data_IF_428052357336
#
_entry.id   IF_428052357336
#
_cell.length_a   1.000
_cell.length_b   1.000
_cell.length_c   1.000
_cell.angle_alpha   90.00
_cell.angle_beta   90.00
_cell.angle_gamma   90.00
#
_symmetry.space_group_name_H-M   'P 1'
#
loop_
_entity.id
_entity.type
_entity.pdbx_description
1 polymer ?
#
# COMPACT_ATOMS: atom_id res chain seq x y z
N UNK A 1 -27.04 -41.72 26.38
CA UNK A 1 -25.53 -41.34 26.04
C UNK A 1 -25.27 -40.47 25.28
N UNK A 2 -25.68 -39.58 25.65
CA UNK A 2 -25.69 -38.19 24.66
C UNK A 2 -24.66 -36.78 25.44
N UNK A 3 -24.02 -37.14 26.38
CA UNK A 3 -23.51 -36.37 26.98
C UNK A 3 -21.69 -35.87 26.30
N UNK A 4 -21.05 -37.12 26.15
CA UNK A 4 -19.65 -36.72 25.53
C UNK A 4 -19.44 -36.89 24.14
N UNK A 5 -20.28 -37.60 23.01
CA UNK A 5 -20.46 -37.81 21.61
C UNK A 5 -21.13 -36.17 21.09
N UNK A 6 -21.99 -35.20 21.78
CA UNK A 6 -22.44 -34.36 20.98
C UNK A 6 -21.61 -33.09 21.62
N UNK A 7 -20.83 -33.29 22.63
CA UNK A 7 -19.59 -32.04 23.40
C UNK A 7 -18.69 -31.98 21.99
N UNK A 8 -18.31 -33.46 21.60
CA UNK A 8 -17.22 -33.88 20.42
C UNK A 8 -17.34 -33.41 19.13
N UNK A 9 -18.66 -33.20 18.29
CA UNK A 9 -19.41 -32.89 17.51
C UNK A 9 -19.53 -31.61 17.43
N UNK A 10 -19.73 -30.68 18.53
CA UNK A 10 -19.83 -29.15 18.58
C UNK A 10 -18.36 -28.89 18.54
N UNK A 11 -17.40 -29.36 18.93
CA UNK A 11 -16.26 -28.95 18.64
C UNK A 11 -15.63 -28.73 17.46
N UNK A 12 -15.25 -30.21 16.72
CA UNK A 12 -15.32 -30.20 15.04
C UNK A 12 -16.33 -28.94 14.49
N UNK A 13 -17.31 -28.87 14.90
CA UNK A 13 -18.30 -27.99 14.38
C UNK A 13 -17.39 -26.64 14.29
N UNK A 14 -17.42 -26.37 15.45
CA UNK A 14 -16.81 -24.95 15.76
C UNK A 14 -15.01 -24.75 15.22
N UNK A 15 -14.44 -26.19 15.17
CA UNK A 15 -13.15 -25.40 14.46
C UNK A 15 -13.18 -25.75 13.11
N UNK A 16 -13.94 -26.26 12.55
CA UNK A 16 -14.51 -26.29 10.81
C UNK A 16 -15.11 -24.83 10.67
N UNK A 17 -15.41 -23.89 11.50
CA UNK A 17 -16.27 -22.54 11.44
C UNK A 17 -14.95 -21.54 11.90
N UNK A 18 -13.74 -21.80 12.52
CA UNK A 18 -12.82 -20.90 12.68
C UNK A 18 -11.64 -20.80 11.67
N UNK A 19 -11.78 -22.19 11.07
CA UNK A 19 -10.59 -22.49 10.15
C UNK A 19 -11.29 -21.71 8.73
N UNK A 20 -12.33 -21.86 8.30
CA UNK A 20 -13.08 -21.12 7.18
C UNK A 20 -13.33 -20.08 7.28
N UNK A 21 -13.76 -19.31 8.21
CA UNK A 21 -13.55 -18.17 9.14
C UNK A 21 -12.80 -17.43 8.61
N UNK A 22 -11.08 -17.34 9.26
CA UNK A 22 -10.15 -17.68 9.48
C UNK A 22 -8.92 -17.37 8.52
N UNK A 23 -9.52 -18.74 7.10
CA UNK A 23 -8.80 -18.45 6.61
C UNK A 23 -9.42 -17.44 5.03
N UNK A 24 -10.80 -17.46 5.01
CA UNK A 24 -12.17 -16.42 4.21
C UNK A 24 -11.14 -15.05 4.86
N UNK A 25 -10.94 -14.40 6.11
CA UNK A 25 -10.03 -13.46 6.57
C UNK A 25 -8.27 -12.89 6.32
N UNK A 26 -7.90 -13.80 6.23
CA UNK A 26 -6.50 -14.22 5.86
C UNK A 26 -6.61 -13.93 3.87
N UNK A 27 -7.44 -14.39 3.25
CA UNK A 27 -7.35 -14.36 1.66
C UNK A 27 -8.13 -13.23 1.40
N UNK A 28 -8.82 -12.72 2.36
CA UNK A 28 -9.45 -11.17 1.74
C UNK A 28 -8.69 -9.70 2.16
N UNK A 29 -8.05 -9.97 3.38
CA UNK A 29 -7.24 -9.03 3.75
C UNK A 29 -5.87 -8.97 2.73
N UNK A 30 -4.98 -10.11 2.36
CA UNK A 30 -3.87 -10.10 1.81
C UNK A 30 -3.75 -9.57 0.64
N UNK A 31 -4.64 -10.79 -0.51
CA UNK A 31 -4.76 -10.94 -1.32
C UNK A 31 -5.97 -9.51 -1.77
N UNK A 32 -6.72 -8.81 -1.25
CA UNK A 32 -7.28 -7.90 -1.79
C UNK A 32 -6.43 -5.95 -1.67
N UNK A 33 -5.62 -6.21 -0.36
CA UNK A 33 -4.38 -5.14 -0.52
C UNK A 33 -3.16 -5.59 -1.18
N UNK A 34 -3.29 -6.45 -2.10
CA UNK A 34 -2.15 -7.04 -2.79
C UNK A 34 -3.11 -6.67 -4.60
N UNK A 35 -4.14 -6.95 -4.62
CA UNK A 35 -5.05 -6.52 -5.98
C UNK A 35 -5.12 -5.11 -6.09
N UNK A 36 -5.58 -4.36 -5.05
CA UNK A 36 -5.88 -2.95 -4.82
C UNK A 36 -4.34 -1.75 -5.11
N UNK A 37 -3.20 -2.77 -4.49
CA UNK A 37 -2.11 -2.30 -5.06
C UNK A 37 -1.57 -2.34 -6.30
N UNK A 38 -1.92 -3.36 -6.92
CA UNK A 38 -2.00 -3.64 -7.85
C UNK A 38 -2.45 -3.11 -9.50
N UNK A 39 -3.37 -2.82 -8.61
CA UNK A 39 -5.17 -2.65 -9.76
C UNK A 39 -4.55 -0.72 -9.51
N UNK A 40 -3.91 -0.04 -8.68
CA UNK A 40 -3.83 1.18 -8.71
C UNK A 40 -2.60 1.43 -8.97
N UNK A 41 -1.31 0.15 -9.64
CA UNK A 41 -0.40 0.86 -10.19
C UNK A 41 -0.55 0.81 -11.29
N UNK A 42 -1.26 0.11 -12.27
CA UNK A 42 -2.06 -0.66 -13.53
C UNK A 42 -2.74 0.94 -13.86
N UNK A 43 -3.94 1.44 -13.14
CA UNK A 43 -5.08 2.13 -13.39
C UNK A 43 -4.50 3.78 -12.82
N UNK A 44 -3.92 4.09 -12.34
CA UNK A 44 -3.18 4.89 -12.15
C UNK A 44 -2.76 5.81 -13.58
N UNK A 45 -3.45 7.06 -13.50
CA UNK A 45 -3.05 8.11 -14.49
C UNK A 45 -1.92 8.77 -15.17
N UNK A 46 -1.93 9.31 -16.26
CA UNK A 46 -0.43 9.85 -16.41
C UNK A 46 -0.08 11.09 -15.03
N UNK A 47 1.51 11.27 -14.40
CA UNK A 47 1.30 11.61 -13.73
C UNK A 47 2.89 13.10 -13.80
N UNK A 48 2.87 13.58 -13.21
CA UNK A 48 4.01 14.56 -13.18
C UNK A 48 4.23 14.75 -11.61
N UNK A 49 5.60 14.56 -11.31
CA UNK A 49 6.70 14.42 -10.20
C UNK A 49 7.29 15.65 -10.01
N UNK A 50 7.00 16.87 -8.70
CA UNK A 50 8.24 17.79 -8.68
C UNK A 50 8.99 17.82 -7.49
N UNK A 51 9.95 17.71 -7.13
CA UNK A 51 11.10 18.06 -6.31
C UNK A 51 11.50 19.31 -5.95
N UNK A 52 11.30 19.75 -4.60
CA UNK A 52 11.59 20.91 -4.47
C UNK A 52 12.29 20.95 -3.19
N UNK A 53 13.83 21.62 -3.08
CA UNK A 53 14.15 21.36 -1.54
C UNK A 53 13.76 22.32 -0.53
N UNK A 54 13.94 22.37 0.24
CA UNK A 54 13.82 23.52 1.25
C UNK A 54 14.09 24.79 0.62
N UNK A 55 13.14 25.86 1.00
CA UNK A 55 12.82 27.31 0.45
C UNK A 55 13.35 27.41 -0.75
N UNK A 56 13.73 26.81 -1.56
CA UNK A 56 13.00 26.88 -3.06
C UNK A 56 11.48 27.02 -3.70
N UNK A 57 11.57 28.41 -4.49
CA UNK A 57 10.41 28.23 -5.56
C UNK A 57 10.42 27.48 -7.02
N UNK A 58 11.40 26.80 -6.95
CA UNK A 58 11.24 26.38 -8.16
C UNK A 58 12.30 24.34 -8.33
N UNK A 59 11.15 24.03 -9.25
CA UNK A 59 11.24 22.42 -8.75
C UNK A 59 12.95 21.90 -9.27
N UNK A 60 14.17 21.47 -8.75
CA UNK A 60 15.04 20.87 -8.67
C UNK A 60 15.34 19.98 -9.55
N UNK A 61 13.87 18.74 -9.82
CA UNK A 61 13.70 17.74 -10.87
C UNK A 61 12.64 17.76 -11.39
N UNK A 62 12.01 17.39 -12.32
CA UNK A 62 10.69 16.93 -12.73
C UNK A 62 10.49 15.71 -13.50
N UNK A 63 9.50 14.60 -13.12
CA UNK A 63 8.88 13.51 -13.57
C UNK A 63 8.53 12.97 -13.66
N UNK A 64 8.12 12.58 -15.05
CA UNK A 64 6.86 11.87 -15.76
C UNK A 64 6.66 11.01 -15.60
N UNK A 65 5.47 10.22 -15.47
CA UNK A 65 5.15 8.19 -15.89
C UNK A 65 3.98 8.09 -15.90
N UNK A 66 3.51 7.25 -15.65
CA UNK A 66 2.38 6.16 -15.43
C UNK A 66 1.78 5.53 -14.49
N UNK A 67 0.69 5.45 -13.80
CA UNK A 67 0.18 4.56 -12.80
C UNK A 67 0.42 4.95 -11.31
N UNK A 68 0.89 4.46 -10.22
CA UNK A 68 0.71 4.76 -9.19
C UNK A 68 1.72 5.47 -8.76
N UNK A 69 2.15 6.84 -8.20
CA UNK A 69 3.01 6.64 -7.10
C UNK A 69 2.65 6.44 -4.97
N UNK A 70 3.96 5.76 -4.83
CA UNK A 70 3.60 5.16 -3.88
C UNK A 70 4.20 5.78 -2.64
N UNK A 71 3.63 6.66 -1.32
CA UNK A 71 4.03 7.36 -0.28
C UNK A 71 4.74 6.63 0.61
N UNK A 72 5.97 6.51 1.19
CA UNK A 72 5.73 5.32 2.44
C UNK A 72 5.74 6.32 3.70
N UNK A 73 5.25 5.35 4.52
CA UNK A 73 4.70 5.95 5.59
C UNK A 73 6.06 5.18 6.62
N UNK A 74 6.70 5.94 7.62
CA UNK A 74 7.52 5.71 8.32
C UNK A 74 6.90 5.25 9.92
N UNK A 75 7.92 3.33 9.45
CA UNK A 75 7.37 2.65 10.42
C UNK A 75 8.04 3.24 12.08
N UNK A 76 7.29 3.46 12.92
CA UNK A 76 7.08 4.15 14.54
C UNK A 76 6.00 4.76 14.77
N UNK A 77 5.87 4.99 16.13
CA UNK A 77 5.09 5.17 17.03
C UNK A 77 4.36 6.78 16.84
N UNK A 78 6.17 7.94 16.28
CA UNK A 78 5.42 9.12 15.26
C UNK A 78 5.21 8.77 13.98
N UNK A 79 3.88 8.84 14.08
CA UNK A 79 3.64 8.51 11.93
C UNK A 79 3.85 9.91 11.77
N UNK A 80 5.21 10.31 12.05
CA UNK A 80 5.32 11.72 10.95
C UNK A 80 5.91 11.28 9.94
N UNK A 81 5.07 11.45 8.44
CA UNK A 81 5.20 11.09 7.21
C UNK A 81 7.02 11.23 6.50
N UNK A 82 7.26 10.60 6.64
CA UNK A 82 8.80 10.19 5.93
C UNK A 82 8.82 10.01 4.66
N UNK A 83 8.55 11.82 3.80
CA UNK A 83 8.43 11.74 2.39
C UNK A 83 8.80 11.34 1.56
N UNK A 84 9.41 9.90 1.45
CA UNK A 84 9.44 8.83 0.50
C UNK A 84 8.67 8.58 -0.44
N UNK A 85 8.89 8.80 -1.68
CA UNK A 85 8.42 9.15 -2.59
C UNK A 85 8.56 8.12 -3.95
N UNK A 86 8.35 6.74 -4.25
CA UNK A 86 8.70 5.82 -4.90
C UNK A 86 7.73 5.78 -6.00
N UNK A 87 7.84 5.77 -7.42
CA UNK A 87 7.05 5.54 -8.75
C UNK A 87 8.06 5.16 -10.05
N UNK A 88 7.26 5.09 -10.73
CA UNK A 88 8.15 4.54 -12.35
C UNK A 88 8.02 5.53 -12.79
N UNK A 89 9.16 6.08 -13.61
CA UNK A 89 9.23 6.73 -14.46
C UNK A 89 8.76 6.17 -16.12
N UNK A 90 8.43 7.13 -17.36
CA UNK A 90 8.07 6.71 -18.40
C UNK A 90 8.80 5.93 -19.26
N UNK A 91 10.44 6.23 -18.62
CA UNK A 91 11.26 5.36 -19.07
C UNK A 91 11.48 4.75 -18.97
N UNK A 92 10.39 3.64 -17.74
CA UNK A 92 10.68 2.46 -17.45
C UNK A 92 11.22 2.15 -15.80
N UNK A 93 12.15 3.43 -15.61
CA UNK A 93 13.18 3.30 -14.55
C UNK A 93 12.27 3.49 -13.29
N UNK A 94 12.58 2.88 -11.99
CA UNK A 94 12.11 2.75 -10.92
C UNK A 94 12.57 4.45 -9.91
N UNK A 95 12.16 5.25 -9.50
CA UNK A 95 12.55 5.93 -8.52
C UNK A 95 12.27 6.42 -7.44
N UNK A 96 13.26 6.03 -6.58
CA UNK A 96 12.36 6.31 -4.78
C UNK A 96 13.58 7.86 -4.48
N UNK A 97 12.45 8.60 -3.81
CA UNK A 97 13.59 10.28 -3.65
C UNK A 97 12.69 10.20 -1.87
N UNK A 98 13.66 10.96 -1.00
CA UNK A 98 12.99 11.25 0.01
C UNK A 98 12.89 12.88 -0.04
N UNK A 99 12.04 13.17 0.63
CA UNK A 99 11.62 14.76 1.25
C UNK A 99 12.10 15.18 2.28
N UNK A 100 13.27 14.92 2.87
CA UNK A 100 13.94 15.22 3.67
C UNK A 100 14.10 16.51 4.29
N UNK A 101 13.04 17.47 4.51
CA UNK A 101 13.25 19.47 4.58
C UNK A 101 12.72 19.32 3.03
N UNK A 102 12.53 18.99 1.99
CA UNK A 102 11.59 19.16 1.03
C UNK A 102 10.12 18.95 0.73
N UNK A 103 9.63 19.29 -0.23
CA UNK A 103 8.26 18.62 -0.46
C UNK A 103 8.61 18.35 -1.50
N UNK A 104 7.60 16.80 -2.06
CA UNK A 104 7.48 16.22 -3.69
C UNK A 104 6.20 16.97 -3.67
N UNK A 105 5.67 17.31 -4.99
CA UNK A 105 4.69 17.84 -5.52
C UNK A 105 3.92 16.23 -6.38
N UNK A 106 3.05 15.79 -6.37
CA UNK A 106 2.75 14.90 -7.92
C UNK A 106 1.33 15.17 -7.99
N UNK A 107 1.69 15.71 -9.25
CA UNK A 107 0.22 15.65 -10.31
C UNK A 107 -0.53 14.47 -10.79
N UNK A 108 -1.38 14.45 -10.55
CA UNK A 108 -1.92 13.16 -11.80
C UNK A 108 -2.81 13.76 -12.68
N UNK A 109 -2.97 13.68 -13.69
CA UNK A 109 -4.10 14.06 -15.26
C UNK A 109 -4.84 13.59 -15.30
#
# INVERSE_FOLDING_TARGET
>A
MTGKKGIVILLIGLVLLLLVGGAYWLVQSKFGTRLEKSLLKITGGEYTVYVYPAGAEKPVKVYHGKGYVWFEESEGDTKTHTGVVTFKTSDGKIVRIGAWGGVVIVEYK
#
